data_IF_111775083162
#
_entry.id   IF_111775083162
#
_cell.length_a   1.000
_cell.length_b   1.000
_cell.length_c   1.000
_cell.angle_alpha   90.00
_cell.angle_beta   90.00
_cell.angle_gamma   90.00
#
_symmetry.space_group_name_H-M   'P 1'
#
loop_
_entity.id
_entity.type
_entity.pdbx_description
1 polymer ?
#
# COMPACT_ATOMS: atom_id res chain seq x y z
N UNK A 1 31.24 -3.57 10.63
CA UNK A 1 30.02 -3.80 10.78
C UNK A 1 29.68 -5.08 10.75
N UNK A 2 28.95 -5.34 12.07
CA UNK A 2 28.33 -6.76 12.17
C UNK A 2 26.77 -7.22 11.51
N UNK A 3 26.33 -8.12 10.91
CA UNK A 3 25.47 -8.23 10.52
C UNK A 3 24.36 -9.49 11.83
N UNK A 4 23.14 -9.39 12.07
CA UNK A 4 22.63 -10.10 12.67
C UNK A 4 21.73 -10.44 12.24
N UNK A 5 21.57 -11.73 11.67
CA UNK A 5 19.95 -12.45 11.33
C UNK A 5 19.26 -12.44 12.49
N UNK A 6 17.47 -12.19 12.60
CA UNK A 6 16.86 -11.70 13.83
C UNK A 6 16.38 -13.40 13.71
N UNK A 7 16.30 -13.43 15.07
CA UNK A 7 15.20 -14.65 15.54
C UNK A 7 14.10 -14.13 15.67
N UNK A 8 13.05 -14.90 14.95
CA UNK A 8 11.71 -14.20 15.12
C UNK A 8 10.73 -14.88 16.04
N UNK A 9 11.37 -15.85 16.93
CA UNK A 9 11.33 -16.54 18.14
C UNK A 9 11.84 -15.74 19.45
N UNK A 10 12.49 -15.17 19.48
CA UNK A 10 12.98 -13.85 20.68
C UNK A 10 12.15 -12.70 20.69
N UNK A 11 11.41 -12.29 21.52
CA UNK A 11 10.79 -11.34 21.59
C UNK A 11 11.26 -9.59 21.48
N UNK A 12 12.69 -9.96 22.31
CA UNK A 12 13.69 -8.76 22.30
C UNK A 12 14.30 -8.55 21.22
N UNK A 13 14.92 -9.72 19.82
CA UNK A 13 15.09 -9.35 18.88
C UNK A 13 13.84 -8.93 17.81
N UNK A 14 12.56 -9.42 18.06
CA UNK A 14 11.81 -8.68 16.95
C UNK A 14 11.10 -7.17 17.59
N UNK A 15 11.75 -7.26 19.32
CA UNK A 15 11.56 -5.47 19.10
C UNK A 15 12.77 -4.82 18.76
N UNK A 16 14.05 -5.13 18.99
CA UNK A 16 14.89 -4.62 17.82
C UNK A 16 14.77 -3.94 16.69
N UNK A 17 15.04 -5.00 15.61
CA UNK A 17 13.92 -4.64 14.48
C UNK A 17 12.63 -3.74 14.15
N UNK A 18 11.66 -4.30 15.26
CA UNK A 18 10.51 -3.31 15.27
C UNK A 18 10.57 -2.21 15.61
N UNK A 19 11.29 -1.91 16.72
CA UNK A 19 11.64 -0.33 17.11
C UNK A 19 12.81 0.79 16.27
N UNK A 20 13.38 0.17 15.56
CA UNK A 20 14.17 1.02 15.07
C UNK A 20 14.53 2.00 14.08
N UNK A 21 13.19 2.10 13.54
CA UNK A 21 12.46 2.78 12.59
C UNK A 21 11.84 4.46 13.77
N UNK A 22 11.29 3.58 14.50
CA UNK A 22 10.88 4.64 15.44
C UNK A 22 12.44 5.62 16.63
N UNK A 23 13.54 5.44 16.37
CA UNK A 23 14.16 5.58 16.96
C UNK A 23 15.03 6.23 15.58
N UNK A 24 15.30 6.37 14.36
CA UNK A 24 15.32 7.09 13.22
C UNK A 24 14.94 8.14 12.79
N UNK A 25 13.73 7.89 12.71
CA UNK A 25 12.54 8.97 12.40
C UNK A 25 11.88 9.67 13.53
N UNK A 26 12.60 9.40 14.68
CA UNK A 26 11.74 10.05 16.03
C UNK A 26 11.58 11.40 15.79
N UNK A 27 12.64 12.13 15.18
CA UNK A 27 12.22 13.97 14.61
C UNK A 27 12.21 14.15 13.49
N UNK A 28 11.62 13.36 12.85
CA UNK A 28 11.49 13.50 11.06
C UNK A 28 9.86 13.98 11.27
N UNK A 29 9.18 15.49 10.91
CA UNK A 29 8.09 15.34 10.83
C UNK A 29 7.13 15.15 10.23
N UNK A 30 7.33 14.37 9.15
CA UNK A 30 6.81 13.76 7.78
C UNK A 30 6.25 12.06 8.04
N UNK A 31 7.24 11.58 9.07
CA UNK A 31 7.46 10.29 9.21
C UNK A 31 5.98 9.94 9.84
N UNK A 32 5.44 8.61 9.11
CA UNK A 32 3.86 8.31 9.87
C UNK A 32 4.33 6.75 10.53
N UNK A 33 4.35 6.41 12.05
CA UNK A 33 4.95 5.30 12.31
C UNK A 33 3.52 3.79 11.90
N UNK A 34 4.06 2.93 11.66
CA UNK A 34 2.98 1.86 11.41
C UNK A 34 2.82 1.47 12.81
N UNK A 35 1.61 0.71 13.06
CA UNK A 35 1.20 0.11 14.38
C UNK A 35 2.19 -0.79 14.87
N UNK A 36 2.55 -0.95 15.76
CA UNK A 36 3.95 -1.31 16.37
C UNK A 36 3.14 -2.90 16.41
N UNK A 37 1.55 -3.16 16.51
CA UNK A 37 1.33 -4.58 16.32
C UNK A 37 1.01 -5.22 15.30
N UNK A 38 1.04 -4.42 14.11
CA UNK A 38 1.21 -4.62 12.63
C UNK A 38 2.45 -5.19 12.53
N UNK A 39 3.46 -4.15 12.73
CA UNK A 39 4.99 -4.44 12.46
C UNK A 39 5.85 -5.43 12.85
N UNK A 40 5.19 -5.91 14.71
CA UNK A 40 5.67 -7.10 14.84
C UNK A 40 5.26 -8.37 14.66
N UNK A 41 3.68 -8.33 14.24
CA UNK A 41 3.05 -9.16 13.27
C UNK A 41 3.69 -9.64 12.22
N UNK A 42 4.19 -8.74 11.34
CA UNK A 42 5.11 -9.46 9.85
C UNK A 42 6.35 -10.23 10.44
N UNK A 43 6.72 -10.30 11.58
CA UNK A 43 7.86 -11.05 11.82
C UNK A 43 7.42 -12.04 12.18
N UNK A 44 6.05 -12.56 13.21
CA UNK A 44 5.00 -13.47 13.35
C UNK A 44 5.07 -14.94 12.31
N UNK A 45 5.79 -15.59 12.38
CA UNK A 45 5.55 -17.45 11.62
C UNK A 45 4.50 -17.60 11.08
N UNK A 46 3.89 -17.62 12.70
CA UNK A 46 2.61 -18.25 12.77
C UNK A 46 1.66 -17.59 12.69
N UNK A 47 1.06 -16.61 12.67
CA UNK A 47 0.26 -15.83 12.99
C UNK A 47 -0.06 -14.92 11.49
N UNK A 48 1.20 -14.73 10.54
CA UNK A 48 1.09 -13.84 9.44
C UNK A 48 1.20 -15.25 8.22
N UNK A 49 -0.07 -14.53 7.89
CA UNK A 49 -0.86 -15.77 6.66
C UNK A 49 -0.13 -15.72 5.32
N UNK A 50 0.87 -14.76 4.79
CA UNK A 50 2.03 -15.12 4.21
C UNK A 50 3.23 -16.22 4.57
N UNK A 51 3.34 -16.75 5.62
CA UNK A 51 3.92 -17.92 5.79
C UNK A 51 3.12 -19.26 5.77
N UNK A 52 1.92 -19.36 5.89
CA UNK A 52 1.33 -20.14 5.67
C UNK A 52 2.02 -21.03 3.84
N UNK A 53 2.30 -20.51 3.15
CA UNK A 53 2.73 -20.24 1.62
C UNK A 53 4.38 -19.81 1.08
N UNK A 54 4.44 -18.66 1.72
CA UNK A 54 6.18 -18.29 1.39
C UNK A 54 6.69 -18.14 2.61
N UNK A 55 7.87 -17.17 2.51
CA UNK A 55 9.25 -17.17 3.82
C UNK A 55 9.50 -16.24 3.54
N UNK A 56 10.25 -15.34 4.78
CA UNK A 56 10.96 -14.63 5.22
C UNK A 56 11.86 -14.57 6.16
N UNK A 57 13.16 -14.14 5.77
CA UNK A 57 13.78 -13.60 6.94
C UNK A 57 14.44 -12.41 7.18
N UNK A 58 14.77 -11.54 8.66
CA UNK A 58 15.08 -10.12 8.63
C UNK A 58 16.69 -10.06 9.01
N UNK A 59 16.94 -9.20 8.91
CA UNK A 59 18.44 -8.84 9.04
C UNK A 59 18.47 -7.58 9.88
N UNK A 60 19.22 -6.89 11.21
CA UNK A 60 19.91 -6.18 11.63
C UNK A 60 21.28 -5.87 11.55
N UNK A 61 22.15 -4.53 11.17
CA UNK A 61 23.22 -4.04 10.75
C UNK A 61 23.54 -3.70 12.67
N UNK A 62 25.04 -3.94 13.01
CA UNK A 62 24.95 -3.49 14.23
C UNK A 62 26.24 -2.64 14.02
N UNK A 63 26.73 -2.03 14.94
CA UNK A 63 27.95 -1.17 15.37
C UNK A 63 27.88 -0.72 16.52
N UNK A 64 28.72 -1.31 17.35
CA UNK A 64 28.98 -1.48 18.64
C UNK A 64 27.96 -2.21 19.26
N UNK A 65 27.04 -3.38 19.51
CA UNK A 65 26.01 -3.51 19.57
C UNK A 65 24.55 -2.79 19.63
N UNK A 66 25.07 -1.85 19.08
CA UNK A 66 23.92 -0.62 18.65
C UNK A 66 23.13 -1.01 17.20
N UNK A 67 22.07 -1.22 16.91
CA UNK A 67 21.51 -1.03 15.55
C UNK A 67 21.32 0.30 15.02
N UNK A 68 22.18 -0.08 13.90
CA UNK A 68 22.43 1.21 12.86
C UNK A 68 21.31 1.00 11.87
N UNK A 69 21.04 -0.56 11.22
CA UNK A 69 20.02 -0.66 10.08
C UNK A 69 19.33 -1.72 10.15
N UNK A 70 18.58 -1.97 9.58
CA UNK A 70 18.02 -3.32 9.12
C UNK A 70 17.40 -3.58 7.36
N UNK A 71 16.55 -5.24 7.44
CA UNK A 71 16.14 -4.88 6.13
C UNK A 71 15.32 -6.65 6.08
N UNK A 72 14.29 -6.31 5.76
CA UNK A 72 13.82 -7.93 5.43
C UNK A 72 13.65 -8.27 3.77
N UNK A 73 13.81 -9.54 3.88
CA UNK A 73 13.99 -10.50 3.17
C UNK A 73 13.46 -11.84 2.73
N UNK A 74 12.58 -11.63 1.59
CA UNK A 74 10.96 -12.45 1.07
C UNK A 74 11.59 -13.44 0.06
N UNK A 75 10.62 -14.52 0.26
CA UNK A 75 10.22 -15.46 -0.69
C UNK A 75 9.11 -15.58 -1.13
N UNK A 76 8.81 -15.08 -1.85
CA UNK A 76 6.85 -14.49 -2.56
C UNK A 76 6.28 -15.81 -3.21
N UNK A 77 6.28 -16.80 -2.94
CA UNK A 77 6.27 -18.26 -3.56
C UNK A 77 5.06 -18.41 -4.43
N UNK A 78 3.97 -17.93 -3.76
CA UNK A 78 2.72 -18.01 -4.29
C UNK A 78 2.60 -16.81 -5.96
N UNK A 79 3.42 -15.92 -5.54
CA UNK A 79 3.92 -14.62 -7.28
C UNK A 79 4.52 -15.41 -8.19
N UNK A 80 5.97 -16.08 -7.62
CA UNK A 80 6.75 -16.91 -7.93
C UNK A 80 6.22 -18.28 -9.06
N UNK A 81 5.62 -18.80 -8.18
CA UNK A 81 4.58 -19.62 -9.13
C UNK A 81 3.64 -19.61 -9.98
N UNK A 82 2.91 -18.44 -9.54
CA UNK A 82 1.84 -18.05 -10.86
C UNK A 82 2.78 -17.02 -11.98
N UNK A 83 3.78 -16.60 -11.55
CA UNK A 83 4.66 -15.73 -12.72
C UNK A 83 5.77 -16.59 -13.27
N UNK A 84 6.07 -17.79 -12.90
CA UNK A 84 7.18 -18.55 -13.46
C UNK A 84 8.09 -18.41 -13.53
N UNK A 85 8.58 -17.50 -12.07
CA UNK A 85 10.00 -17.01 -11.53
C UNK A 85 10.26 -17.37 -10.23
N UNK A 86 11.57 -16.79 -10.28
CA UNK A 86 12.39 -17.44 -9.12
C UNK A 86 13.35 -16.10 -8.34
N UNK A 87 12.22 -15.08 -7.50
CA UNK A 87 12.92 -14.22 -6.89
C UNK A 87 12.53 -13.41 -5.73
N UNK A 88 12.78 -12.80 -5.15
CA UNK A 88 13.26 -12.31 -4.07
C UNK A 88 12.58 -10.75 -3.71
N UNK A 89 11.87 -10.68 -2.56
CA UNK A 89 11.79 -9.53 -1.96
C UNK A 89 12.77 -8.77 -0.72
N UNK A 90 13.06 -7.44 -1.27
CA UNK A 90 13.32 -6.49 0.22
C UNK A 90 12.26 -5.72 0.03
N UNK A 91 11.85 -5.34 1.38
CA UNK A 91 11.31 -4.30 2.55
C UNK A 91 12.02 -4.34 3.68
N UNK A 92 10.99 -3.46 4.23
CA UNK A 92 11.40 -2.57 5.72
C UNK A 92 12.96 -2.55 5.48
N UNK A 93 13.40 -2.19 4.54
CA UNK A 93 15.13 -1.47 4.56
C UNK A 93 14.68 -0.37 5.01
N UNK A 94 15.89 0.05 5.98
CA UNK A 94 15.90 1.38 7.30
C UNK A 94 17.89 0.80 7.32
N UNK A 95 18.20 2.41 7.30
CA UNK A 95 19.68 2.62 7.16
C UNK A 95 19.75 4.10 8.20
N UNK A 96 20.65 4.40 8.76
CA UNK A 96 21.17 5.79 9.52
C UNK A 96 21.72 5.93 7.98
N UNK A 97 22.30 7.03 7.65
CA UNK A 97 23.00 7.81 6.62
C UNK A 97 24.92 7.36 6.43
N UNK A 98 24.76 6.32 5.97
CA UNK A 98 25.85 5.62 6.27
C UNK A 98 25.71 4.65 5.04
N UNK A 99 26.80 4.57 3.76
CA UNK A 99 26.05 3.69 2.81
C UNK A 99 26.85 2.01 2.90
N UNK A 100 27.88 1.74 4.16
CA UNK A 100 28.68 0.46 4.23
C UNK A 100 27.14 -0.22 5.45
N UNK A 101 26.54 0.50 5.55
CA UNK A 101 25.56 0.15 6.34
C UNK A 101 24.20 -0.38 5.96
N UNK A 102 24.02 -0.02 4.57
CA UNK A 102 22.92 -0.07 3.25
C UNK A 102 23.65 -1.84 2.56
N UNK A 103 24.94 -1.24 2.50
CA UNK A 103 26.01 -2.41 1.93
C UNK A 103 25.55 -3.94 1.99
N UNK A 104 26.45 -3.87 3.77
CA UNK A 104 26.24 -5.33 4.49
C UNK A 104 24.40 -5.50 4.67
N UNK A 105 24.01 -4.79 4.37
CA UNK A 105 22.06 -5.59 4.71
C UNK A 105 21.96 -5.69 3.48
N UNK A 106 22.27 -5.27 2.25
CA UNK A 106 22.08 -5.45 1.07
C UNK A 106 22.70 -6.81 0.34
N UNK A 107 24.16 -7.01 0.87
CA UNK A 107 24.85 -8.40 0.89
C UNK A 107 24.46 -9.17 1.42
N UNK A 108 23.91 -9.30 2.62
CA UNK A 108 23.22 -10.44 3.56
C UNK A 108 22.21 -10.94 2.54
N UNK A 109 21.35 -10.08 2.08
CA UNK A 109 20.04 -10.27 1.52
C UNK A 109 20.38 -11.08 0.35
N UNK A 110 21.52 -10.95 -0.90
CA UNK A 110 21.69 -11.51 -2.19
C UNK A 110 21.65 -12.92 -1.16
N UNK A 111 22.79 -12.89 -0.61
CA UNK A 111 23.04 -14.39 -0.48
C UNK A 111 21.97 -15.17 0.67
N UNK A 112 21.57 -14.51 1.09
CA UNK A 112 19.81 -15.35 1.35
C UNK A 112 19.19 -15.50 0.17
N UNK A 113 19.07 -14.61 -0.73
CA UNK A 113 18.16 -15.17 -1.93
C UNK A 113 19.41 -16.23 -2.44
N UNK A 114 20.41 -16.05 -3.04
CA UNK A 114 21.13 -16.98 -3.76
C UNK A 114 21.05 -18.56 -3.31
N UNK A 115 21.12 -18.40 -1.49
CA UNK A 115 21.28 -19.73 -1.08
C UNK A 115 20.05 -20.66 -1.24
N UNK A 116 19.12 -19.30 -1.76
CA UNK A 116 17.61 -20.18 -1.72
C UNK A 116 17.18 -20.85 -3.52
N UNK A 117 18.26 -20.09 -4.32
CA UNK A 117 18.26 -20.68 -5.81
C UNK A 117 17.40 -19.27 -6.21
N UNK A 118 16.97 -18.26 -5.80
CA UNK A 118 16.57 -17.08 -6.26
C UNK A 118 17.78 -16.35 -7.22
N UNK A 119 17.01 -16.37 -8.12
CA UNK A 119 17.95 -15.48 -9.20
C UNK A 119 18.06 -13.41 -9.40
N UNK A 120 16.42 -13.09 -9.26
CA UNK A 120 17.00 -11.87 -9.20
C UNK A 120 15.95 -11.13 -8.01
N UNK A 121 16.16 -10.21 -7.14
CA UNK A 121 15.61 -9.48 -6.23
C UNK A 121 14.75 -8.22 -6.89
N UNK A 122 13.79 -7.91 -6.32
CA UNK A 122 13.26 -6.53 -6.66
C UNK A 122 12.74 -5.47 -5.05
N UNK A 123 11.74 -4.46 -5.20
CA UNK A 123 11.49 -4.01 -3.98
C UNK A 123 11.91 -2.29 -3.96
N UNK A 124 11.07 -1.94 -2.82
CA UNK A 124 10.64 -2.39 -1.20
C UNK A 124 9.09 -2.51 -1.74
N UNK A 125 8.90 -4.09 -1.59
CA UNK A 125 7.41 -4.59 -1.87
C UNK A 125 7.08 -5.37 -0.61
N UNK A 126 5.95 -5.59 0.07
CA UNK A 126 5.34 -5.67 1.06
C UNK A 126 4.98 -7.34 1.05
N UNK A 127 4.39 -7.76 2.06
CA UNK A 127 4.02 -9.02 2.87
C UNK A 127 2.53 -9.44 1.91
N UNK A 128 1.77 -8.67 2.35
CA UNK A 128 -0.07 -8.78 1.26
C UNK A 128 0.52 -7.53 0.43
N UNK A 129 -0.93 -7.65 -0.56
CA UNK A 129 -1.45 -7.14 -0.83
C UNK A 129 -2.53 -5.74 -0.97
N UNK A 130 -1.99 -4.39 -0.73
CA UNK A 130 -2.34 -3.22 0.10
C UNK A 130 -1.33 -2.67 1.17
N UNK A 131 0.08 -3.72 0.81
CA UNK A 131 0.84 -3.10 1.70
C UNK A 131 1.87 -2.13 0.93
N UNK A 132 2.57 -0.99 1.49
CA UNK A 132 3.16 -0.07 0.63
C UNK A 132 4.30 -0.57 -0.60
N UNK A 133 4.30 0.18 -1.37
CA UNK A 133 5.21 -0.04 -2.60
C UNK A 133 6.31 0.98 -3.06
N UNK A 134 7.62 -0.03 -3.08
CA UNK A 134 8.36 1.23 -3.55
C UNK A 134 8.77 2.40 -2.22
N UNK A 135 10.31 2.76 -2.26
CA UNK A 135 11.11 3.66 -1.56
C UNK A 135 10.55 5.28 -2.02
N UNK A 136 10.75 5.82 -1.24
CA UNK A 136 10.13 7.32 -1.31
C UNK A 136 11.50 8.08 -1.92
N UNK A 137 10.97 9.09 -3.20
CA UNK A 137 12.00 9.27 -4.00
C UNK A 137 11.88 10.72 -4.86
N UNK A 138 10.74 11.25 -4.55
CA UNK A 138 9.97 12.75 -4.57
C UNK A 138 9.06 12.78 -3.47
N UNK A 139 8.51 14.15 -3.18
CA UNK A 139 7.29 14.63 -2.39
C UNK A 139 7.81 14.33 -0.63
N UNK A 140 9.31 14.65 -0.44
CA UNK A 140 9.73 14.35 1.15
C UNK A 140 9.27 14.92 2.12
N UNK A 141 8.89 16.63 1.84
CA UNK A 141 8.30 17.67 2.13
C UNK A 141 6.70 17.61 2.56
N UNK A 142 6.52 16.08 2.34
CA UNK A 142 4.50 15.86 2.77
C UNK A 142 4.92 14.29 3.27
N UNK A 143 3.78 14.40 4.44
CA UNK A 143 3.26 13.59 4.80
C UNK A 143 3.22 12.33 4.20
N UNK A 144 3.50 10.91 4.13
CA UNK A 144 2.52 9.81 4.11
C UNK A 144 0.90 9.88 4.23
N UNK A 145 0.47 9.51 2.90
CA UNK A 145 -0.95 8.84 3.08
C UNK A 145 -0.98 7.62 4.11
N UNK A 146 -2.13 6.83 5.18
CA UNK A 146 -1.62 6.03 5.60
C UNK A 146 -1.54 4.79 4.92
N UNK A 147 -0.34 4.02 5.23
CA UNK A 147 -0.35 2.76 4.69
C UNK A 147 0.87 3.17 3.70
N UNK A 148 1.50 4.22 3.21
CA UNK A 148 2.31 4.67 2.15
C UNK A 148 3.54 4.64 2.92
N UNK A 149 4.35 4.37 2.20
CA UNK A 149 6.36 4.32 2.82
C UNK A 149 6.52 5.96 2.97
N UNK A 150 7.62 6.15 3.91
CA UNK A 150 8.22 7.00 3.94
C UNK A 150 9.81 6.86 4.55
N UNK A 151 10.90 7.35 3.74
CA UNK A 151 12.54 7.18 4.09
C UNK A 151 13.27 8.63 3.69
N UNK A 152 13.91 8.51 4.32
CA UNK A 152 14.92 9.21 4.22
C UNK A 152 15.44 9.59 2.33
N UNK A 153 15.84 10.90 2.19
CA UNK A 153 16.42 11.06 0.92
C UNK A 153 17.61 10.35 0.29
N UNK A 154 18.38 9.87 0.97
CA UNK A 154 19.90 9.25 0.62
C UNK A 154 19.56 7.84 -0.11
N UNK A 155 18.56 7.06 0.50
CA UNK A 155 17.85 5.72 -0.30
C UNK A 155 17.70 5.33 -1.30
N UNK A 156 17.32 6.33 -2.46
CA UNK A 156 17.53 5.92 -3.68
C UNK A 156 18.98 5.88 -4.35
N UNK A 157 19.77 6.26 -3.61
CA UNK A 157 21.22 6.25 -3.54
C UNK A 157 21.74 5.11 -3.14
N UNK A 158 21.66 5.07 -1.78
CA UNK A 158 21.94 3.89 -1.40
C UNK A 158 20.98 1.99 -1.86
N UNK A 159 20.27 2.23 -2.68
CA UNK A 159 19.28 1.31 -3.24
C UNK A 159 20.23 1.11 -4.65
N UNK A 160 20.56 2.09 -5.36
CA UNK A 160 21.42 2.02 -6.67
C UNK A 160 22.79 2.08 -6.39
N UNK A 161 23.42 2.19 -5.60
CA UNK A 161 24.69 1.60 -5.24
C UNK A 161 24.94 -0.04 -5.29
N UNK A 162 23.70 -0.34 -4.34
CA UNK A 162 23.74 -1.89 -4.00
C UNK A 162 23.11 -2.28 -5.70
N UNK A 163 23.12 -2.30 -6.54
CA UNK A 163 23.12 -2.15 -7.89
C UNK A 163 21.98 -2.57 -8.63
N UNK A 164 21.03 -2.37 -7.70
CA UNK A 164 19.33 -2.18 -8.38
C UNK A 164 19.37 -0.90 -9.23
N UNK A 165 18.64 -1.32 -10.34
CA UNK A 165 17.66 -0.36 -11.59
C UNK A 165 16.48 0.16 -11.17
N UNK A 166 15.99 1.45 -11.36
CA UNK A 166 14.59 1.50 -11.55
C UNK A 166 13.92 0.39 -12.58
N UNK A 167 12.72 -0.22 -11.63
CA UNK A 167 12.14 -0.54 -12.33
C UNK A 167 10.77 -0.17 -13.03
N UNK A 168 10.39 0.71 -12.01
CA UNK A 168 8.52 1.17 -12.10
C UNK A 168 8.34 2.32 -10.61
N UNK A 169 8.13 3.60 -11.59
CA UNK A 169 7.51 4.40 -10.43
C UNK A 169 6.14 4.04 -10.27
N UNK A 170 5.67 4.98 -8.54
CA UNK A 170 3.97 4.47 -8.27
C UNK A 170 4.02 5.94 -7.41
N UNK A 171 3.19 6.87 -8.51
CA UNK A 171 3.22 7.82 -8.51
C UNK A 171 1.36 8.12 -7.46
N UNK A 172 1.44 9.27 -6.42
CA UNK A 172 0.50 9.56 -5.72
C UNK A 172 0.11 11.10 -5.99
N UNK A 173 -1.10 11.17 -5.94
CA UNK A 173 -1.69 12.83 -6.14
C UNK A 173 -2.51 12.93 -5.57
N UNK A 174 -2.47 14.93 -5.03
CA UNK A 174 -3.08 15.49 -4.03
C UNK A 174 -4.56 15.84 -4.76
N UNK A 175 -5.87 16.12 -4.27
CA UNK A 175 -6.42 16.62 -4.58
C UNK A 175 -6.79 17.72 -3.27
N UNK A 176 -7.80 19.15 -3.77
CA UNK A 176 -8.24 19.62 -2.90
C UNK A 176 -9.24 19.53 -2.62
N UNK A 177 -9.92 19.94 -1.51
CA UNK A 177 -11.15 19.99 -1.07
C UNK A 177 -12.25 20.84 -1.74
N UNK A 178 -11.60 21.91 -2.47
CA UNK A 178 -12.67 22.66 -3.21
C UNK A 178 -12.64 22.43 -4.55
N UNK A 179 -11.93 21.83 -5.20
CA UNK A 179 -12.37 20.64 -6.47
C UNK A 179 -13.61 20.34 -7.43
N UNK A 180 -13.37 20.82 -8.05
CA UNK A 180 -14.95 20.84 -8.98
C UNK A 180 -15.28 19.78 -10.04
N UNK A 181 -15.90 18.49 -9.96
CA UNK A 181 -15.94 17.79 -10.52
C UNK A 181 -16.52 18.80 -12.04
N UNK A 182 -15.86 17.82 -13.58
CA UNK A 182 -16.13 18.54 -14.59
C UNK A 182 -17.64 17.82 -15.34
N UNK A 183 -18.68 18.92 -15.57
CA UNK A 183 -19.71 18.44 -15.93
C UNK A 183 -19.89 17.08 -16.51
N UNK A 184 -19.37 16.85 -17.35
CA UNK A 184 -19.36 15.54 -18.19
C UNK A 184 -19.40 14.21 -17.54
N UNK A 185 -18.98 14.32 -16.07
CA UNK A 185 -18.96 13.32 -15.40
C UNK A 185 -20.23 13.12 -14.83
N UNK A 186 -20.90 13.70 -14.36
CA UNK A 186 -22.19 13.69 -13.73
C UNK A 186 -23.08 13.53 -15.40
N UNK A 187 -23.11 14.05 -15.92
CA UNK A 187 -24.21 14.01 -17.30
C UNK A 187 -23.64 12.78 -18.08
N UNK A 188 -23.01 12.16 -17.91
CA UNK A 188 -22.43 10.39 -18.10
C UNK A 188 -22.87 9.67 -17.51
N UNK A 189 -22.74 10.09 -15.96
CA UNK A 189 -23.56 8.97 -14.71
C UNK A 189 -24.69 9.22 -14.71
N UNK A 190 -25.53 10.02 -14.95
CA UNK A 190 -27.00 10.20 -15.24
C UNK A 190 -27.43 9.19 -16.18
N UNK A 191 -26.90 9.46 -17.80
CA UNK A 191 -27.15 8.68 -19.12
C UNK A 191 -26.98 7.64 -19.20
N UNK A 192 -25.66 7.03 -18.40
CA UNK A 192 -25.26 5.44 -18.64
C UNK A 192 -25.90 5.21 -17.04
N UNK A 193 -26.66 5.09 -16.46
CA UNK A 193 -27.62 4.67 -14.77
C UNK A 193 -28.70 4.47 -15.98
N UNK A 194 -29.14 5.87 -16.31
CA UNK A 194 -30.94 5.25 -17.27
C UNK A 194 -30.51 4.05 -18.36
N UNK A 195 -29.37 4.07 -19.31
CA UNK A 195 -29.75 3.53 -20.08
C UNK A 195 -28.28 2.15 -20.85
N UNK A 196 -27.76 2.05 -19.76
CA UNK A 196 -26.92 0.79 -19.69
C UNK A 196 -27.33 -0.38 -18.42
N UNK A 197 -28.47 0.43 -17.41
CA UNK A 197 -28.13 -0.73 -16.62
C UNK A 197 -26.94 -1.14 -15.55
N UNK A 198 -26.24 -0.06 -15.13
CA UNK A 198 -25.35 0.04 -14.24
C UNK A 198 -26.04 0.87 -12.57
N UNK A 199 -26.32 -0.50 -11.71
CA UNK A 199 -26.86 0.26 -10.84
C UNK A 199 -25.44 0.21 -9.56
N UNK A 200 -25.34 1.60 -8.70
CA UNK A 200 -24.28 1.85 -7.68
C UNK A 200 -25.61 0.96 -6.41
N UNK A 201 -24.08 -0.10 -5.85
CA UNK A 201 -24.46 -0.20 -4.53
C UNK A 201 -24.15 0.76 -3.43
N UNK A 202 -25.10 0.77 -2.47
CA UNK A 202 -24.43 1.44 -1.51
C UNK A 202 -24.82 0.48 -0.10
N UNK A 203 -23.98 0.98 0.78
CA UNK A 203 -23.78 0.16 1.80
C UNK A 203 -23.73 1.09 3.16
N UNK A 204 -24.41 1.21 4.03
CA UNK A 204 -24.44 0.98 5.66
C UNK A 204 -23.73 0.39 6.90
N UNK A 205 -23.51 -0.68 6.81
CA UNK A 205 -22.81 -1.19 7.88
C UNK A 205 -21.19 -2.09 6.78
N UNK A 206 -20.53 -3.02 8.08
CA UNK A 206 -19.45 -3.13 7.42
C UNK A 206 -19.47 -4.80 7.01
N UNK A 207 -20.69 -4.94 7.44
CA UNK A 207 -21.08 -6.85 6.96
C UNK A 207 -21.67 -6.88 5.64
N UNK A 208 -22.65 -5.67 5.63
CA UNK A 208 -22.93 -5.66 3.84
C UNK A 208 -21.52 -5.55 3.24
N UNK A 209 -20.55 -4.75 3.65
CA UNK A 209 -19.17 -5.07 2.36
C UNK A 209 -18.59 -6.49 2.95
N UNK A 210 -18.91 -7.14 3.96
CA UNK A 210 -18.27 -8.34 4.09
C UNK A 210 -18.70 -9.74 3.06
N UNK A 211 -20.25 -9.23 2.76
CA UNK A 211 -21.23 -10.28 2.12
C UNK A 211 -20.76 -9.61 0.72
N UNK A 212 -20.63 -8.60 0.15
CA UNK A 212 -20.43 -8.44 -1.16
C UNK A 212 -18.75 -8.79 -1.44
N UNK A 213 -17.48 -8.67 -0.39
CA UNK A 213 -16.74 -9.11 -0.46
C UNK A 213 -15.95 -9.89 -1.53
N UNK A 214 -16.61 -10.84 -1.66
CA UNK A 214 -15.80 -12.43 -2.61
C UNK A 214 -16.40 -11.54 -4.03
N UNK A 215 -17.23 -10.95 -4.74
CA UNK A 215 -17.69 -10.65 -5.77
C UNK A 215 -16.94 -9.53 -5.63
N UNK A 216 -16.42 -8.44 -5.02
CA UNK A 216 -15.34 -7.35 -5.40
C UNK A 216 -14.14 -7.65 -5.49
N UNK A 217 -13.77 -8.83 -4.97
CA UNK A 217 -12.18 -10.02 -4.90
C UNK A 217 -11.77 -10.22 -6.35
N UNK A 218 -12.96 -10.56 -6.89
CA UNK A 218 -13.51 -11.47 -8.67
C UNK A 218 -13.33 -10.79 -9.62
N UNK A 219 -13.85 -9.22 -9.08
CA UNK A 219 -14.07 -8.19 -9.91
C UNK A 219 -12.60 -7.19 -9.88
N UNK A 220 -11.56 -7.46 -8.61
CA UNK A 220 -10.48 -6.78 -8.44
C UNK A 220 -9.33 -8.16 -9.10
N UNK A 221 -9.53 -8.72 -9.48
CA UNK A 221 -8.60 -9.91 -10.14
C UNK A 221 -8.82 -9.88 -11.12
N UNK A 222 -9.50 -9.71 -11.91
CA UNK A 222 -10.64 -9.56 -13.51
C UNK A 222 -9.77 -8.36 -14.00
N UNK A 223 -9.69 -7.32 -13.02
CA UNK A 223 -9.35 -5.73 -13.38
C UNK A 223 -7.93 -5.52 -13.28
N UNK A 224 -7.36 -6.42 -12.71
CA UNK A 224 -5.74 -6.11 -12.52
C UNK A 224 -5.04 -7.16 -13.21
N UNK A 225 -5.48 -8.54 -13.64
CA UNK A 225 -4.74 -9.34 -14.60
C UNK A 225 -3.46 -8.95 -15.78
N UNK A 226 -3.94 -7.86 -16.77
CA UNK A 226 -2.96 -6.79 -17.23
C UNK A 226 -1.73 -6.80 -16.57
N UNK A 227 -1.98 -6.25 -15.11
CA UNK A 227 -0.91 -5.30 -14.46
C UNK A 227 0.29 -6.20 -14.34
N UNK A 228 1.64 -5.79 -14.79
CA UNK A 228 3.24 -6.78 -14.69
C UNK A 228 3.33 -7.20 -13.00
N UNK A 229 2.93 -6.91 -12.12
CA UNK A 229 2.88 -6.86 -10.72
C UNK A 229 2.44 -7.99 -10.45
N UNK A 230 0.31 -8.04 -10.29
CA UNK A 230 -0.01 -8.59 -10.05
C UNK A 230 -0.37 -9.79 -9.89
N UNK A 231 -0.71 -10.03 -8.65
CA UNK A 231 -1.28 -11.88 -8.31
C UNK A 231 -2.96 -11.52 -7.64
N UNK A 232 -2.85 -13.02 -7.95
CA UNK A 232 -4.66 -13.02 -8.20
C UNK A 232 -4.66 -13.33 -6.30
N UNK A 233 -5.63 -12.53 -5.81
CA UNK A 233 -5.93 -13.11 -4.06
C UNK A 233 -6.95 -13.51 -4.43
N UNK A 234 -6.71 -14.99 -3.80
CA UNK A 234 -7.58 -16.29 -4.06
C UNK A 234 -7.02 -17.22 -2.12
N UNK A 235 -8.39 -17.97 -2.26
CA UNK A 235 -8.28 -18.62 -1.10
C UNK A 235 -8.45 -18.08 0.58
N UNK A 236 -7.61 -18.06 1.17
CA UNK A 236 -7.74 -17.47 2.46
C UNK A 236 -6.95 -16.09 2.72
N UNK A 237 -6.15 -16.04 1.77
CA UNK A 237 -5.65 -14.25 1.76
C UNK A 237 -6.96 -13.52 1.34
N UNK A 238 -7.65 -14.07 0.42
CA UNK A 238 -9.16 -12.90 -0.11
C UNK A 238 -9.65 -12.57 1.15
N UNK A 239 -9.73 -13.55 2.06
CA UNK A 239 -10.56 -13.36 3.39
C UNK A 239 -9.98 -12.14 4.12
N UNK A 240 -8.63 -12.89 4.81
CA UNK A 240 -7.47 -12.11 5.28
C UNK A 240 -7.65 -10.14 4.53
N UNK A 241 -7.48 -10.32 3.38
CA UNK A 241 -7.34 -8.83 2.85
C UNK A 241 -8.35 -8.08 2.72
N UNK A 242 -9.51 -8.68 2.12
CA UNK A 242 -10.41 -8.34 2.30
C UNK A 242 -11.21 -7.59 4.16
N UNK A 243 -10.95 -8.64 5.80
CA UNK A 243 -11.26 -8.09 6.75
C UNK A 243 -10.39 -7.02 6.43
N UNK A 244 -9.05 -6.60 6.30
CA UNK A 244 -8.42 -5.86 6.98
C UNK A 244 -8.85 -4.70 5.81
N UNK A 245 -9.14 -4.38 4.98
CA UNK A 245 -9.25 -3.05 4.06
C UNK A 245 -11.09 -2.80 4.89
N UNK A 246 -11.57 -3.49 5.02
CA UNK A 246 -13.39 -4.01 5.64
C UNK A 246 -12.97 -2.50 6.78
N UNK A 247 -12.01 -3.53 8.03
CA UNK A 247 -11.57 -2.95 9.20
C UNK A 247 -10.98 -1.25 8.98
N UNK A 248 -10.38 -0.77 7.97
CA UNK A 248 -10.20 0.42 7.76
C UNK A 248 -10.40 1.43 6.84
N UNK A 249 -11.59 1.02 6.03
CA UNK A 249 -12.54 1.78 5.55
C UNK A 249 -14.46 2.29 5.97
N UNK A 250 -15.00 2.88 5.28
CA UNK A 250 -16.72 3.10 6.18
C UNK A 250 -17.15 2.97 4.88
N UNK A 251 -18.56 2.31 5.33
CA UNK A 251 -19.41 1.73 4.13
C UNK A 251 -19.50 2.79 2.97
N UNK A 252 -19.61 4.22 3.06
CA UNK A 252 -19.92 5.40 2.72
C UNK A 252 -18.96 5.41 1.02
N UNK A 253 -17.48 5.31 2.02
CA UNK A 253 -16.52 5.61 1.34
C UNK A 253 -16.13 3.99 0.48
N UNK A 254 -16.82 3.32 0.40
CA UNK A 254 -16.52 2.22 -0.77
C UNK A 254 -18.13 2.60 -1.94
N UNK A 255 -17.55 2.88 -3.05
CA UNK A 255 -18.42 2.80 -4.09
C UNK A 255 -18.07 1.38 -5.04
N UNK A 256 -19.29 0.67 -5.33
CA UNK A 256 -19.43 -0.53 -6.59
C UNK A 256 -20.41 -0.22 -7.68
N UNK A 257 -20.32 -0.62 -8.62
CA UNK A 257 -21.28 -0.29 -9.88
C UNK A 257 -21.24 -1.61 -10.19
N UNK A 258 -22.85 -2.36 -10.24
CA UNK A 258 -23.07 -3.80 -10.75
C UNK A 258 -23.67 -3.16 -12.79
N UNK A 259 -23.86 -4.59 -12.75
CA UNK A 259 -24.80 -4.59 -14.13
C UNK A 259 -25.10 -6.25 -13.98
N UNK A 260 -26.88 -5.82 -13.90
CA UNK A 260 -27.16 -7.58 -13.14
C UNK A 260 -26.63 -8.35 -11.64
N UNK A 261 -26.03 -9.28 -11.89
CA UNK A 261 -25.33 -9.75 -10.77
C UNK A 261 -23.72 -9.92 -10.64
N UNK A 262 -23.12 -9.40 -12.15
CA UNK A 262 -21.72 -8.86 -12.53
C UNK A 262 -21.26 -7.68 -11.55
N UNK A 263 -20.35 -7.66 -10.60
CA UNK A 263 -19.63 -6.48 -10.15
C UNK A 263 -18.61 -5.69 -11.05
N UNK A 264 -18.95 -4.41 -11.83
CA UNK A 264 -18.30 -4.00 -12.94
C UNK A 264 -17.37 -3.02 -12.91
N UNK A 265 -17.29 -2.63 -11.45
CA UNK A 265 -16.17 -2.10 -11.17
C UNK A 265 -16.56 -1.38 -9.08
N UNK A 266 -15.21 -0.29 -9.05
CA UNK A 266 -15.15 0.04 -7.89
C UNK A 266 -14.35 0.59 -7.32
N UNK A 267 -14.51 1.59 -6.44
CA UNK A 267 -13.27 2.37 -5.84
C UNK A 267 -13.67 2.20 -4.51
N UNK A 268 -12.25 2.54 -3.66
CA UNK A 268 -12.40 2.44 -2.70
C UNK A 268 -11.69 3.46 -1.15
N UNK A 269 -12.06 4.12 -0.86
CA UNK A 269 -11.99 5.69 -0.06
C UNK A 269 -11.23 4.55 1.25
N UNK A 270 -10.52 5.51 2.11
CA UNK A 270 -10.21 5.27 3.48
C UNK A 270 -9.92 6.77 4.54
N UNK A 271 -10.31 6.70 5.62
CA UNK A 271 -10.38 7.75 6.30
C UNK A 271 -9.04 7.67 6.62
N UNK A 272 -8.07 8.67 6.59
CA UNK A 272 -6.60 9.17 6.90
C UNK A 272 -6.31 9.47 8.54
N UNK A 273 -6.23 8.23 8.53
CA UNK A 273 -5.73 8.34 10.40
C UNK A 273 -3.96 8.26 10.98
N UNK A 274 -3.31 8.82 9.64
CA UNK A 274 -2.27 9.26 9.88
C UNK A 274 -1.39 10.66 11.20
N UNK A 275 -2.31 11.41 11.07
CA UNK A 275 -2.03 12.21 12.40
C UNK A 275 -2.51 11.46 13.78
N UNK A 276 -3.52 10.70 13.88
CA UNK A 276 -3.21 9.88 15.31
C UNK A 276 -2.06 8.58 15.10
N UNK A 277 -1.69 8.25 13.92
CA UNK A 277 -0.74 7.08 14.24
C UNK A 277 0.52 8.06 14.76
N UNK A 278 0.91 9.19 14.38
CA UNK A 278 1.93 9.94 14.96
C UNK A 278 1.76 10.56 16.10
N UNK A 279 0.51 10.87 16.49
CA UNK A 279 0.36 11.62 18.05
C UNK A 279 0.70 9.96 19.21
N UNK A 280 0.05 9.01 18.81
CA UNK A 280 0.21 7.58 19.81
C UNK A 280 1.49 6.90 19.08
N UNK A 281 2.09 7.55 18.19
CA UNK A 281 3.50 6.51 17.99
C UNK A 281 3.36 4.99 17.71
N UNK A 282 2.52 4.92 16.73
CA UNK A 282 2.29 3.38 16.43
C UNK A 282 1.58 2.82 17.47
N UNK A 283 1.64 2.62 19.09
CA UNK A 283 0.84 2.72 20.28
C UNK A 283 -0.75 2.71 20.26
N UNK A 284 -1.22 1.43 20.14
CA UNK A 284 -2.46 1.31 20.69
C UNK A 284 -2.77 1.58 22.13
N UNK A 285 -2.05 1.04 23.45
CA UNK A 285 -2.17 1.05 24.54
C UNK A 285 -1.05 1.87 25.42
N UNK A 286 -1.56 2.82 26.31
CA UNK A 286 -3.12 3.03 26.80
C UNK A 286 -4.10 3.41 25.66
N UNK A 287 -4.01 4.46 25.70
CA UNK A 287 -5.40 5.18 24.58
C UNK A 287 -4.86 5.66 23.38
N UNK A 288 -3.64 5.71 22.45
CA UNK A 288 -3.72 4.99 21.10
C UNK A 288 -5.19 4.63 20.56
N UNK A 289 -5.57 3.81 20.74
CA UNK A 289 -6.87 3.23 20.20
C UNK A 289 -7.98 3.86 19.82
N UNK A 290 -8.10 5.10 21.59
CA UNK A 290 -9.09 6.03 21.55
C UNK A 290 -9.06 7.21 20.03
N UNK A 291 -7.28 7.14 19.93
CA UNK A 291 -6.85 8.61 19.39
C UNK A 291 -7.26 8.28 17.77
N UNK A 292 -7.14 6.98 17.37
CA UNK A 292 -7.48 6.30 16.18
C UNK A 292 -8.77 6.58 16.03
N UNK A 293 -9.85 5.85 16.53
CA UNK A 293 -10.81 5.99 16.47
C UNK A 293 -11.71 7.47 16.16
N UNK A 294 -11.24 8.52 17.10
CA UNK A 294 -11.71 9.70 17.08
C UNK A 294 -10.95 10.34 16.02
N UNK A 295 -9.93 10.45 15.59
CA UNK A 295 -9.30 10.86 14.12
C UNK A 295 -10.30 10.09 13.08
N UNK A 296 -10.38 9.08 13.04
CA UNK A 296 -11.23 8.43 11.72
C UNK A 296 -12.63 8.54 11.95
N UNK A 297 -13.39 9.31 12.67
CA UNK A 297 -14.52 9.33 12.90
C UNK A 297 -14.51 11.17 12.05
N UNK A 298 -13.79 12.13 12.39
CA UNK A 298 -13.50 13.68 12.33
C UNK A 298 -12.27 14.19 10.94
N UNK A 299 -11.36 12.93 11.10
CA UNK A 299 -10.42 13.72 9.97
C UNK A 299 -10.83 14.23 8.54
N UNK A 300 -10.30 14.99 7.90
CA UNK A 300 -10.73 15.78 6.60
C UNK A 300 -9.87 15.53 5.65
N UNK A 301 -9.19 13.92 5.69
CA UNK A 301 -8.28 13.87 5.04
C UNK A 301 -8.85 12.16 4.49
N UNK A 302 -8.75 11.97 3.37
CA UNK A 302 -9.69 10.76 2.95
C UNK A 302 -8.10 10.05 1.42
N UNK A 303 -8.23 8.89 1.67
CA UNK A 303 -7.04 8.24 0.93
C UNK A 303 -7.98 7.31 0.23
N UNK A 304 -8.03 7.41 -1.35
CA UNK A 304 -8.11 6.18 -2.27
C UNK A 304 -6.92 5.53 -3.15
N UNK A 305 -7.06 4.00 -2.44
CA UNK A 305 -6.53 2.92 -3.19
C UNK A 305 -6.91 2.11 -3.44
N UNK A 306 -7.10 1.51 -4.60
CA UNK A 306 -7.59 0.24 -5.40
C UNK A 306 -8.79 1.04 -5.82
N UNK A 307 -9.02 1.14 -7.31
CA UNK A 307 -10.18 1.73 -8.02
C UNK A 307 -9.60 0.95 -9.24
N UNK A 308 -11.29 -0.51 -10.06
CA UNK A 308 -10.56 -1.07 -10.91
C UNK A 308 -12.00 -0.98 -11.56
N UNK A 309 -12.16 -1.41 -12.75
CA UNK A 309 -12.89 -1.83 -13.54
C UNK A 309 -12.84 -2.95 -14.49
N UNK A 310 -13.62 -4.01 -15.03
CA UNK A 310 -13.52 -4.95 -15.58
C UNK A 310 -13.03 -4.49 -16.99
N UNK A 311 -12.27 -5.03 -17.67
CA UNK A 311 -11.76 -4.92 -19.07
C UNK A 311 -12.95 -4.63 -20.01
N UNK A 312 -13.84 -5.49 -20.13
CA UNK A 312 -15.06 -4.72 -21.15
C UNK A 312 -16.00 -4.12 -20.51
N UNK A 313 -15.73 -3.25 -19.54
CA UNK A 313 -16.27 -2.28 -19.42
C UNK A 313 -15.69 -0.92 -19.16
N UNK A 314 -14.39 -1.01 -19.31
CA UNK A 314 -13.66 0.67 -19.78
C UNK A 314 -14.02 0.92 -20.82
N UNK A 315 -14.36 2.48 -20.46
CA UNK A 315 -14.87 3.28 -21.54
C UNK A 315 -16.25 3.16 -21.60
N UNK A 316 -17.16 2.56 -20.72
CA UNK A 316 -18.87 2.78 -21.16
C UNK A 316 -19.15 3.57 -19.71
N UNK A 317 -18.36 4.23 -19.09
CA UNK A 317 -19.19 5.12 -18.40
C UNK A 317 -19.01 5.21 -17.36
N UNK A 318 -18.41 3.42 -16.74
CA UNK A 318 -18.83 3.24 -15.11
C UNK A 318 -17.91 3.92 -14.12
N UNK A 319 -16.71 4.56 -14.90
CA UNK A 319 -15.55 5.42 -14.25
C UNK A 319 -16.71 6.64 -13.99
N UNK A 320 -17.25 7.49 -14.76
CA UNK A 320 -17.65 8.89 -14.04
C UNK A 320 -18.67 8.28 -13.30
N UNK A 321 -19.44 7.44 -13.09
CA UNK A 321 -20.52 6.66 -12.48
C UNK A 321 -19.80 6.73 -10.89
N UNK A 322 -18.66 6.16 -10.74
CA UNK A 322 -17.58 5.83 -9.57
C UNK A 322 -17.17 7.43 -8.63
N UNK A 323 -16.53 7.83 -9.65
CA UNK A 323 -16.45 9.08 -9.14
C UNK A 323 -17.33 10.01 -8.59
N UNK A 324 -18.50 9.95 -9.44
CA UNK A 324 -19.52 11.02 -9.27
C UNK A 324 -20.10 10.88 -8.10
N UNK A 325 -19.91 9.48 -7.72
CA UNK A 325 -20.62 9.06 -6.14
C UNK A 325 -19.79 8.86 -5.23
N UNK A 326 -18.60 9.20 -5.45
CA UNK A 326 -17.42 9.47 -4.29
C UNK A 326 -17.35 10.77 -4.46
N UNK A 327 -17.27 12.31 -5.52
CA UNK A 327 -17.56 13.37 -4.71
C UNK A 327 -18.48 13.60 -4.62
N UNK A 328 -19.89 12.98 -4.65
CA UNK A 328 -20.97 13.49 -3.58
C UNK A 328 -20.66 13.18 -2.13
N UNK A 329 -20.56 11.86 -1.68
CA UNK A 329 -19.74 11.76 -0.56
C UNK A 329 -18.68 12.44 0.14
N UNK A 330 -17.89 12.77 -0.84
CA UNK A 330 -16.64 13.27 -0.49
C UNK A 330 -16.87 14.80 -0.24
N UNK A 331 -18.10 15.67 -0.76
CA UNK A 331 -18.43 17.17 -0.56
C UNK A 331 -19.53 16.87 0.86
N UNK A 332 -20.29 15.96 0.76
CA UNK A 332 -21.71 15.82 1.72
C UNK A 332 -20.77 15.51 3.24
N UNK A 333 -19.14 15.02 3.42
CA UNK A 333 -18.45 14.81 4.50
C UNK A 333 -17.68 15.95 4.75
N UNK A 334 -17.57 16.27 3.58
CA UNK A 334 -17.00 17.92 4.16
C UNK A 334 -15.30 17.50 4.35
N UNK A 335 -15.03 16.65 3.43
CA UNK A 335 -13.19 16.46 3.19
C UNK A 335 -12.83 17.78 2.59
N UNK A 336 -11.56 17.75 3.13
CA UNK A 336 -10.42 19.38 2.71
C UNK A 336 -9.36 18.31 1.90
N UNK A 337 -8.79 17.33 1.72
CA UNK A 337 -8.23 16.39 1.39
C UNK A 337 -8.23 15.54 0.85
N UNK A 338 -7.58 14.89 -0.02
CA UNK A 338 -7.15 13.60 -1.21
C UNK A 338 -5.93 13.46 -0.97
N UNK A 339 -6.01 11.97 -1.21
CA UNK A 339 -4.75 11.38 -1.47
C UNK A 339 -5.08 10.11 -2.72
N UNK A 340 -4.84 10.51 -3.57
CA UNK A 340 -5.11 8.91 -4.81
C UNK A 340 -3.69 8.53 -4.56
N UNK A 341 -3.28 6.97 -4.35
CA UNK A 341 -1.91 6.99 -3.88
C UNK A 341 -1.85 5.64 -4.64
N UNK A 342 -0.17 5.76 -4.66
CA UNK A 342 0.46 4.56 -5.41
C UNK A 342 -0.31 4.06 -7.36
N UNK A 343 -0.19 4.98 -8.03
CA UNK A 343 -0.63 4.75 -9.16
C UNK A 343 0.26 4.39 -10.21
N UNK A 344 0.67 3.49 -10.61
CA UNK A 344 1.58 2.64 -11.15
C UNK A 344 1.68 3.91 -12.43
N UNK A 345 3.26 4.77 -13.15
CA UNK A 345 3.44 5.40 -13.97
C UNK A 345 3.03 4.95 -15.14
N UNK A 346 2.97 3.49 -15.50
CA UNK A 346 2.88 2.71 -16.82
C UNK A 346 1.25 2.50 -17.05
N UNK A 347 0.43 3.42 -16.06
CA UNK A 347 -1.10 3.27 -16.57
C UNK A 347 -1.66 4.71 -17.00
N UNK A 348 -0.76 5.11 -18.11
CA UNK A 348 -0.92 6.45 -18.58
C UNK A 348 -2.23 6.76 -18.89
N UNK A 349 -3.66 5.82 -18.78
CA UNK A 349 -5.16 6.63 -19.32
C UNK A 349 -5.49 7.06 -17.47
N UNK A 350 -4.79 6.44 -16.11
CA UNK A 350 -5.31 6.86 -15.45
C UNK A 350 -4.43 8.32 -15.16
N UNK A 351 -3.46 8.26 -15.44
CA UNK A 351 -2.88 9.54 -15.11
C UNK A 351 -3.25 10.82 -15.99
N UNK A 352 -3.95 10.30 -17.56
CA UNK A 352 -4.45 11.19 -18.36
C UNK A 352 -6.01 11.70 -17.64
N UNK A 353 -6.71 10.59 -16.73
CA UNK A 353 -7.63 10.77 -16.31
C UNK A 353 -7.66 11.89 -15.07
N UNK A 354 -6.86 12.12 -14.15
CA UNK A 354 -6.11 12.93 -12.89
C UNK A 354 -5.99 14.31 -12.84
N UNK A 355 -4.43 14.11 -14.48
CA UNK A 355 -4.44 15.39 -14.73
C UNK A 355 -5.52 16.16 -15.53
N UNK A 356 -6.67 15.66 -16.18
CA UNK A 356 -8.12 16.16 -16.38
C UNK A 356 -9.00 16.60 -15.35
N UNK A 357 -8.78 16.05 -14.51
CA UNK A 357 -9.47 16.38 -13.32
C UNK A 357 -8.64 17.57 -12.12
N UNK A 358 -7.52 17.65 -12.72
CA UNK A 358 -6.29 18.70 -11.91
C UNK A 358 -5.72 18.51 -10.57
N UNK A 359 -5.44 16.94 -10.75
CA UNK A 359 -4.68 16.67 -9.86
C UNK A 359 -3.19 16.80 -9.81
N UNK A 360 -2.57 16.97 -8.44
CA UNK A 360 -1.11 17.17 -8.70
C UNK A 360 -0.29 16.02 -8.02
N UNK A 361 0.69 15.29 -8.79
CA UNK A 361 1.12 14.00 -8.70
C UNK A 361 2.86 15.23 -8.15
N UNK A 362 2.47 14.86 -6.78
CA UNK A 362 3.62 15.22 -5.21
C UNK A 362 4.42 14.63 -4.89
N UNK A 363 4.32 13.16 -4.89
CA UNK A 363 4.78 12.30 -4.47
C UNK A 363 5.37 11.17 -5.37
N UNK A 364 6.42 10.57 -5.11
CA UNK A 364 6.92 9.15 -6.46
C UNK A 364 7.66 8.33 -5.24
N UNK A 365 7.19 6.80 -5.66
CA UNK A 365 7.85 5.88 -4.92
C UNK A 365 7.97 4.83 -6.07
N UNK A 366 9.65 4.75 -5.81
CA UNK A 366 10.16 4.01 -6.91
C UNK A 366 10.24 2.33 -6.39
N UNK A 367 10.07 1.31 -6.75
CA UNK A 367 10.40 -0.23 -7.49
C UNK A 367 11.69 0.05 -8.15
N UNK A 368 12.48 -1.00 -7.76
CA UNK A 368 13.61 -1.68 -7.75
C UNK A 368 13.68 -2.88 -8.53
N UNK A 369 14.90 -3.11 -9.51
CA UNK A 369 14.96 -4.57 -9.61
C UNK A 369 16.27 -4.60 -9.91
N UNK A 370 16.97 -6.13 -9.86
CA UNK A 370 18.36 -6.55 -9.63
C UNK A 370 18.54 -8.10 -9.95
N UNK A 371 19.18 -8.63 -10.93
CA UNK A 371 19.84 -9.54 -11.01
C UNK A 371 20.97 -10.23 -10.20
N UNK A 372 20.98 -11.27 -9.74
CA UNK A 372 21.37 -12.07 -8.37
C UNK A 372 22.80 -12.52 -9.03
#
# INVERSE_FOLDING_TARGET
MEIHKVDTSDPRDVERFVQFPFRLYRDCPQWVPPLVSSARKQLDRERHFFYSHSDADFFLALQGGKVVGRIAVLEPRKRNAYRGRRGAFFYLFEAVEDIEVARALFAAAFDWARSRGLGEMSGPEGFAAGDALGALVEGFEHRPAMGVAYNYAYYDGFIRDAGFRKQTDYLSCYLPGDIQLPERFRRIAEKVKERRGFKVLRFRTKDELRAIAPRVIEAYNAAFVENRDFVPITGEDAVKVADRLISLTRPDLVKVVAKGEQIVGFLLGFPDVSAALRRCKGRLYPFGWALLLWEFRRTRWINFNGAGILPQYRGLGANAVLYYEMFKTFKERGFLHADLVQINEQNTKMMQELEALGADFYKAHRIYERRL
#
